data_IF_693345643478
#
_entry.id   IF_693345643478
#
_cell.length_a   1.000
_cell.length_b   1.000
_cell.length_c   1.000
_cell.angle_alpha   90.00
_cell.angle_beta   90.00
_cell.angle_gamma   90.00
#
_symmetry.space_group_name_H-M   'P 1'
#
loop_
_entity.id
_entity.type
_entity.pdbx_description
1 polymer ?
#
# COMPACT_ATOMS: atom_id res chain seq x y z
N UNK A 1 20.35 32.05 -9.88
CA UNK A 1 19.24 31.35 -9.71
C UNK A 1 18.22 31.88 -10.93
N UNK A 2 18.34 32.52 -11.68
CA UNK A 2 17.94 32.67 -13.13
C UNK A 2 18.26 31.37 -14.37
N UNK A 3 19.31 30.55 -13.98
CA UNK A 3 19.92 29.87 -15.04
C UNK A 3 19.37 28.66 -14.58
N UNK A 4 19.19 28.26 -13.63
CA UNK A 4 18.37 26.63 -13.21
C UNK A 4 16.82 26.40 -12.58
N UNK A 5 16.01 25.88 -13.14
CA UNK A 5 14.67 25.38 -13.22
C UNK A 5 14.38 24.25 -13.07
N UNK A 6 13.27 23.68 -11.82
CA UNK A 6 13.10 22.82 -11.51
C UNK A 6 12.01 22.34 -11.51
N UNK A 7 11.42 22.15 -12.24
CA UNK A 7 9.65 21.91 -12.74
C UNK A 7 9.04 21.25 -11.39
N UNK A 8 7.51 21.57 -10.90
CA UNK A 8 6.75 21.37 -10.04
C UNK A 8 6.63 18.81 -10.20
N UNK A 9 6.27 18.99 -11.11
CA UNK A 9 6.79 17.70 -11.76
C UNK A 9 7.97 16.62 -11.30
N UNK A 10 8.88 17.65 -11.61
CA UNK A 10 10.20 16.98 -10.93
C UNK A 10 10.20 16.90 -9.69
N UNK A 11 9.69 17.74 -9.01
CA UNK A 11 9.94 17.80 -7.19
C UNK A 11 8.93 16.61 -6.73
N UNK A 12 7.86 16.71 -7.27
CA UNK A 12 7.09 15.52 -6.92
C UNK A 12 7.66 14.17 -7.43
N UNK A 13 8.07 13.91 -8.67
CA UNK A 13 9.18 12.65 -9.52
C UNK A 13 10.17 12.65 -8.01
N UNK A 14 10.83 13.85 -7.57
CA UNK A 14 11.61 13.16 -6.71
C UNK A 14 11.49 12.38 -5.13
N UNK A 15 10.19 13.69 -4.80
CA UNK A 15 9.62 12.95 -3.42
C UNK A 15 8.86 11.37 -3.80
N UNK A 16 8.53 11.12 -4.87
CA UNK A 16 7.75 9.54 -4.95
C UNK A 16 8.66 8.47 -5.55
N UNK A 17 9.73 8.83 -5.79
CA UNK A 17 10.69 7.64 -6.74
C UNK A 17 12.61 7.83 -6.09
N UNK A 18 12.54 8.65 -5.17
CA UNK A 18 14.17 9.32 -5.02
C UNK A 18 14.45 9.36 -3.35
N UNK A 19 12.81 9.72 -2.89
CA UNK A 19 13.36 10.07 -0.79
C UNK A 19 12.24 9.01 -0.40
N UNK A 20 12.52 8.85 0.86
CA UNK A 20 11.18 7.61 1.67
C UNK A 20 11.59 8.13 3.05
N UNK A 21 11.01 9.18 3.89
CA UNK A 21 11.20 10.22 4.78
C UNK A 21 9.94 11.00 4.94
N UNK A 22 9.57 10.90 6.52
CA UNK A 22 8.57 11.70 6.93
C UNK A 22 8.75 13.30 6.82
N UNK A 23 9.94 13.67 6.67
CA UNK A 23 9.84 15.31 6.39
C UNK A 23 10.78 15.77 4.70
N UNK A 24 11.61 16.64 4.77
CA UNK A 24 12.13 17.06 3.79
C UNK A 24 13.73 17.40 3.45
N UNK A 25 14.37 16.48 4.66
CA UNK A 25 15.81 16.61 4.39
C UNK A 25 16.52 15.85 3.41
N UNK A 26 16.10 14.69 3.09
CA UNK A 26 16.57 14.28 1.56
C UNK A 26 15.92 15.15 0.30
N UNK A 27 14.74 15.17 0.44
CA UNK A 27 14.43 16.41 -0.76
C UNK A 27 15.16 17.53 -1.04
N UNK A 28 15.45 18.24 0.62
CA UNK A 28 16.80 19.32 0.13
C UNK A 28 18.01 18.63 -0.18
N UNK A 29 18.53 17.28 0.03
CA UNK A 29 19.88 16.66 -0.34
C UNK A 29 19.99 16.30 -1.98
N UNK A 30 18.96 15.76 -2.38
CA UNK A 30 18.18 15.76 -4.05
C UNK A 30 18.82 16.86 -4.51
N UNK A 31 17.95 17.84 -4.20
CA UNK A 31 17.97 19.28 -4.39
C UNK A 31 19.14 19.93 -5.09
N UNK A 32 20.42 19.85 -3.71
CA UNK A 32 21.63 20.40 -3.34
C UNK A 32 22.33 19.44 -4.84
N UNK A 33 22.05 17.90 -4.89
CA UNK A 33 22.70 17.24 -5.52
C UNK A 33 22.43 17.71 -6.97
N UNK A 34 21.09 17.98 -7.39
CA UNK A 34 21.00 18.69 -9.05
C UNK A 34 21.90 19.71 -9.39
N UNK A 35 21.66 21.05 -8.07
CA UNK A 35 21.98 22.33 -8.22
C UNK A 35 23.22 22.11 -8.39
N UNK A 36 23.93 21.48 -7.59
CA UNK A 36 25.37 20.81 -7.94
C UNK A 36 26.14 20.40 -9.29
N UNK A 37 25.62 19.34 -9.95
CA UNK A 37 25.81 19.28 -10.98
C UNK A 37 25.07 19.88 -12.67
N UNK A 38 24.12 20.92 -11.98
CA UNK A 38 23.84 21.96 -13.10
C UNK A 38 24.74 23.17 -12.96
N UNK A 39 24.86 23.04 -12.13
CA UNK A 39 25.85 24.57 -11.91
C UNK A 39 27.47 24.05 -12.65
N UNK A 40 27.56 22.45 -12.54
CA UNK A 40 28.63 22.03 -13.65
C UNK A 40 28.46 22.14 -15.53
N UNK A 41 27.05 21.81 -15.49
CA UNK A 41 26.71 22.16 -16.80
C UNK A 41 26.91 23.18 -17.45
N UNK A 42 26.57 24.39 -16.63
CA UNK A 42 26.61 25.62 -16.94
C UNK A 42 28.22 26.32 -16.85
N UNK A 43 29.25 25.96 -16.39
CA UNK A 43 30.40 25.91 -16.23
C UNK A 43 31.25 25.39 -17.54
N UNK A 44 31.15 24.11 -17.68
CA UNK A 44 31.77 23.08 -18.28
C UNK A 44 31.66 22.89 -19.97
N UNK A 45 29.90 23.23 -19.94
CA UNK A 45 29.40 22.84 -20.73
C UNK A 45 28.51 24.33 -21.56
N UNK A 46 28.84 25.35 -21.09
CA UNK A 46 28.54 27.11 -21.28
C UNK A 46 27.34 26.82 -22.02
N UNK A 47 26.36 25.79 -20.85
CA UNK A 47 24.71 26.05 -21.33
C UNK A 47 24.20 27.68 -20.75
N UNK A 48 23.47 28.26 -21.73
CA UNK A 48 22.86 29.52 -21.12
C UNK A 48 21.96 28.93 -19.82
N UNK A 49 20.73 28.22 -19.76
CA UNK A 49 19.86 27.50 -19.13
C UNK A 49 20.16 25.79 -18.54
N UNK A 50 19.73 25.38 -17.26
CA UNK A 50 19.08 24.24 -17.05
C UNK A 50 17.87 24.11 -16.48
N UNK A 51 17.16 23.11 -17.34
CA UNK A 51 15.55 23.22 -16.84
C UNK A 51 15.47 21.65 -16.51
N UNK A 52 15.47 21.25 -14.93
CA UNK A 52 15.17 20.04 -14.78
C UNK A 52 13.63 19.95 -14.94
N UNK A 53 13.05 18.39 -15.63
CA UNK A 53 11.73 17.82 -15.70
C UNK A 53 12.20 16.28 -14.59
N UNK A 54 10.85 15.60 -14.99
CA UNK A 54 10.52 14.40 -14.37
C UNK A 54 11.38 13.25 -15.61
N UNK A 55 11.64 14.01 -16.69
CA UNK A 55 12.03 12.77 -17.89
C UNK A 55 13.79 12.97 -17.81
N UNK A 56 14.27 13.84 -17.39
CA UNK A 56 15.52 14.38 -16.85
C UNK A 56 16.40 14.37 -15.56
N UNK A 57 15.39 13.79 -15.15
CA UNK A 57 16.03 13.63 -13.46
C UNK A 57 17.15 12.47 -13.42
N UNK A 58 16.88 11.52 -13.88
CA UNK A 58 18.07 10.13 -13.91
C UNK A 58 19.31 10.64 -14.18
N UNK A 59 19.55 11.79 -15.51
CA UNK A 59 21.12 12.17 -15.34
C UNK A 59 21.55 13.11 -14.23
N UNK A 60 20.34 13.65 -13.21
CA UNK A 60 21.04 13.71 -12.34
C UNK A 60 21.54 13.09 -10.74
N UNK A 61 19.83 11.87 -10.42
CA UNK A 61 20.05 11.61 -9.16
C UNK A 61 20.52 9.72 -9.55
N UNK A 62 20.67 9.44 -11.36
CA UNK A 62 20.75 8.00 -11.18
C UNK A 62 19.33 7.55 -11.46
N UNK A 63 19.02 5.95 -11.71
CA UNK A 63 17.86 5.48 -11.62
C UNK A 63 17.21 5.44 -9.95
N UNK A 64 15.54 5.23 -10.55
CA UNK A 64 14.73 5.73 -9.31
C UNK A 64 14.95 4.84 -8.48
N UNK A 65 15.14 4.89 -7.52
CA UNK A 65 14.90 4.11 -6.22
C UNK A 65 14.00 3.44 -5.49
N UNK A 66 13.00 3.72 -5.64
CA UNK A 66 11.38 3.22 -4.81
C UNK A 66 10.68 3.03 -6.34
N UNK A 67 10.45 1.71 -6.29
CA UNK A 67 9.36 1.58 -7.25
C UNK A 67 7.67 1.95 -6.67
N UNK A 68 7.08 2.48 -7.92
CA UNK A 68 5.76 2.62 -7.54
C UNK A 68 4.73 1.96 -7.20
N UNK A 69 3.79 1.71 -6.03
CA UNK A 69 2.70 0.92 -5.88
C UNK A 69 1.77 0.90 -6.80
N UNK A 70 1.06 0.40 -7.48
CA UNK A 70 0.26 0.24 -8.52
C UNK A 70 -0.85 -0.63 -8.23
N UNK A 71 -1.94 -0.10 -8.69
CA UNK A 71 -3.04 -1.06 -9.43
C UNK A 71 -2.67 -2.46 -9.72
N UNK A 72 -3.30 -3.33 -9.42
CA UNK A 72 -2.96 -4.88 -9.92
C UNK A 72 -3.95 -4.47 -11.41
N UNK A 73 -3.07 -5.30 -12.42
CA UNK A 73 -3.60 -5.12 -14.19
C UNK A 73 -4.95 -5.54 -13.90
N UNK A 74 -5.30 -6.35 -13.18
CA UNK A 74 -6.58 -7.25 -12.85
C UNK A 74 -7.42 -7.57 -11.93
N UNK A 75 -8.88 -7.51 -11.83
CA UNK A 75 -9.43 -8.33 -10.72
C UNK A 75 -9.08 -9.75 -10.25
N UNK A 76 -8.43 -10.08 -9.29
CA UNK A 76 -8.15 -11.36 -8.55
C UNK A 76 -8.57 -12.25 -7.59
N UNK A 77 -8.48 -13.38 -7.47
CA UNK A 77 -8.99 -14.61 -6.56
C UNK A 77 -7.74 -14.60 -5.05
N UNK A 78 -8.54 -14.02 -4.43
CA UNK A 78 -7.37 -14.49 -3.17
C UNK A 78 -6.48 -13.11 -2.89
N UNK A 79 -6.10 -12.16 -4.03
CA UNK A 79 -5.37 -11.14 -4.15
C UNK A 79 -6.38 -9.70 -3.53
N UNK A 80 -5.89 -9.35 -1.69
CA UNK A 80 -6.93 -8.02 -1.51
C UNK A 80 -5.77 -6.96 -1.43
N UNK A 81 -5.63 -5.52 -1.96
CA UNK A 81 -4.78 -4.55 -1.09
C UNK A 81 -5.57 -3.76 -0.13
N UNK A 82 -4.38 -3.92 1.23
CA UNK A 82 -4.57 -3.66 2.27
C UNK A 82 -3.70 -1.79 2.46
N UNK A 83 -4.03 -1.21 3.24
CA UNK A 83 -3.26 -0.07 3.65
C UNK A 83 -2.93 0.02 5.05
N UNK A 84 -1.68 0.36 5.13
CA UNK A 84 -0.94 0.57 6.44
C UNK A 84 -0.01 1.74 6.57
N UNK A 85 -0.09 1.94 7.72
CA UNK A 85 0.90 3.17 8.19
C UNK A 85 1.91 3.27 8.97
N UNK A 86 3.36 3.45 8.08
CA UNK A 86 4.07 3.73 9.17
C UNK A 86 5.20 4.70 9.17
N UNK A 87 6.37 5.16 10.07
CA UNK A 87 6.86 6.40 10.73
C UNK A 87 7.38 6.91 9.35
N UNK A 88 7.54 6.59 8.06
CA UNK A 88 7.76 7.22 7.02
C UNK A 88 6.28 7.74 5.95
N UNK A 89 5.13 7.47 6.11
CA UNK A 89 4.07 7.62 5.68
C UNK A 89 3.05 6.52 5.48
N UNK A 90 2.23 6.68 5.01
CA UNK A 90 0.74 5.31 4.11
C UNK A 90 2.14 4.38 3.08
N UNK A 91 1.70 2.99 3.35
CA UNK A 91 2.51 2.41 2.57
C UNK A 91 0.81 1.66 1.59
N UNK A 92 0.53 0.68 0.75
CA UNK A 92 0.15 -0.13 0.26
C UNK A 92 0.64 -1.26 0.87
N UNK A 93 -0.50 -2.67 0.76
CA UNK A 93 0.06 -3.41 1.02
C UNK A 93 -0.55 -4.99 0.03
N UNK A 94 0.08 -5.60 -0.58
CA UNK A 94 -0.71 -6.71 -1.13
C UNK A 94 -0.62 -8.37 -0.17
N UNK A 95 -2.00 -8.20 0.17
CA UNK A 95 -2.42 -9.32 0.68
C UNK A 95 -2.70 -10.88 -0.30
N UNK A 96 -2.34 -11.66 -0.39
CA UNK A 96 -2.06 -12.67 -1.12
C UNK A 96 -2.56 -14.23 -0.62
N UNK A 97 -3.61 -14.47 -0.75
CA UNK A 97 -4.23 -15.96 -0.16
C UNK A 97 -4.48 -17.07 -0.71
N UNK A 98 -3.94 -18.56 -0.94
CA UNK A 98 -4.01 -19.29 -1.77
C UNK A 98 -4.77 -20.75 -0.70
N UNK A 99 -5.53 -21.16 -1.65
CA UNK A 99 -6.32 -22.50 -0.78
C UNK A 99 -5.81 -23.64 -1.72
N UNK A 100 -5.24 -24.41 -1.17
CA UNK A 100 -5.21 -25.91 -2.12
C UNK A 100 -5.40 -27.02 -1.08
N UNK A 101 -5.30 -28.48 -1.50
CA UNK A 101 -5.77 -29.51 -0.86
C UNK A 101 -4.71 -30.31 -0.13
N UNK A 102 -4.72 -30.51 1.20
CA UNK A 102 -3.92 -30.55 2.35
C UNK A 102 -4.55 -30.97 3.42
N UNK A 103 -3.91 -30.89 4.27
CA UNK A 103 -4.60 -31.66 6.02
C UNK A 103 -4.82 -30.30 6.89
N UNK A 104 -5.49 -29.02 6.34
CA UNK A 104 -5.71 -28.07 7.42
C UNK A 104 -4.58 -27.10 7.84
N UNK A 105 -3.31 -27.31 7.47
CA UNK A 105 -2.07 -26.59 7.34
C UNK A 105 -2.18 -25.43 6.96
N UNK A 106 -1.59 -24.32 8.09
CA UNK A 106 -1.84 -22.74 7.78
C UNK A 106 -0.46 -22.21 7.71
N UNK A 107 0.40 -21.93 6.72
CA UNK A 107 1.60 -21.24 6.22
C UNK A 107 1.13 -19.68 6.31
N UNK A 108 2.15 -18.97 7.03
CA UNK A 108 2.23 -17.26 7.31
C UNK A 108 3.62 -17.02 6.34
N UNK A 109 3.94 -15.84 5.56
CA UNK A 109 4.77 -16.00 4.56
C UNK A 109 4.92 -14.50 4.43
N UNK A 110 5.94 -14.18 4.62
CA UNK A 110 6.30 -12.22 4.20
C UNK A 110 6.56 -11.49 5.46
N UNK A 111 7.59 -12.42 6.44
CA UNK A 111 8.14 -11.34 7.69
C UNK A 111 7.15 -10.68 8.09
N UNK A 112 5.97 -11.46 8.75
CA UNK A 112 5.06 -10.86 9.32
C UNK A 112 5.69 -10.92 11.14
N UNK A 113 5.34 -9.82 11.73
CA UNK A 113 5.42 -9.84 12.79
C UNK A 113 4.25 -10.55 13.89
N UNK A 114 4.40 -10.43 15.35
CA UNK A 114 3.80 -11.39 16.12
C UNK A 114 2.10 -11.09 15.69
N UNK A 115 1.83 -9.19 15.76
CA UNK A 115 0.86 -8.74 16.17
C UNK A 115 0.09 -9.13 14.57
N UNK A 116 0.61 -9.19 13.44
CA UNK A 116 -0.30 -9.66 12.12
C UNK A 116 -0.10 -10.73 11.89
N UNK A 117 0.49 -11.78 12.65
CA UNK A 117 0.18 -13.14 12.73
C UNK A 117 -1.31 -13.59 14.06
N UNK A 118 -1.30 -12.82 14.98
CA UNK A 118 -2.52 -12.46 15.39
C UNK A 118 -3.70 -12.30 14.64
N UNK A 119 -3.25 -11.17 13.87
CA UNK A 119 -4.60 -10.81 12.92
C UNK A 119 -4.57 -11.58 12.08
N UNK A 120 -4.01 -12.90 11.45
CA UNK A 120 -4.32 -13.56 10.35
C UNK A 120 -5.07 -14.65 11.32
N UNK A 121 -4.88 -14.85 12.38
CA UNK A 121 -5.33 -16.19 13.00
C UNK A 121 -6.58 -15.61 13.49
N UNK A 122 -6.87 -14.32 13.64
CA UNK A 122 -8.22 -13.87 14.16
C UNK A 122 -9.07 -13.51 12.76
N UNK A 123 -8.68 -13.06 11.70
CA UNK A 123 -9.46 -13.27 10.32
C UNK A 123 -9.80 -14.53 9.68
N UNK A 124 -9.00 -15.20 10.02
CA UNK A 124 -9.41 -17.24 9.76
C UNK A 124 -10.53 -17.57 10.48
N UNK A 125 -10.43 -17.09 11.57
CA UNK A 125 -11.81 -17.56 12.83
C UNK A 125 -12.76 -17.03 12.59
N UNK A 126 -12.82 -15.82 12.20
CA UNK A 126 -13.98 -15.35 11.78
C UNK A 126 -14.73 -15.82 10.51
N UNK A 127 -13.68 -15.90 9.27
CA UNK A 127 -14.28 -16.52 8.18
C UNK A 127 -14.88 -17.89 8.36
N UNK A 128 -13.83 -18.39 9.01
CA UNK A 128 -14.47 -20.16 9.21
C UNK A 128 -15.79 -19.62 9.74
N UNK A 129 -15.85 -19.23 11.03
CA UNK A 129 -17.58 -18.92 11.26
C UNK A 129 -18.79 -18.51 10.42
N UNK A 130 -18.37 -17.90 9.20
CA UNK A 130 -19.21 -17.40 8.54
C UNK A 130 -19.57 -18.41 7.26
N UNK A 131 -18.40 -19.27 7.10
CA UNK A 131 -18.31 -20.33 6.04
C UNK A 131 -20.04 -20.67 5.68
N UNK A 132 -20.33 -21.24 6.39
CA UNK A 132 -21.57 -21.82 5.94
C UNK A 132 -23.04 -20.96 5.30
N UNK A 133 -22.57 -19.08 6.19
CA UNK A 133 -23.91 -18.51 4.67
C UNK A 133 -23.57 -18.61 3.38
N UNK A 134 -21.91 -18.83 3.15
CA UNK A 134 -21.36 -18.85 1.78
C UNK A 134 -21.33 -20.50 0.90
N UNK A 135 -22.23 -21.65 1.71
CA UNK A 135 -22.43 -22.94 1.24
C UNK A 135 -20.83 -23.85 1.22
N UNK A 136 -20.15 -23.03 2.05
CA UNK A 136 -18.79 -23.97 2.16
C UNK A 136 -18.52 -25.02 3.46
N UNK A 137 -18.38 -26.36 2.81
CA UNK A 137 -18.57 -27.36 3.66
C UNK A 137 -17.99 -27.59 5.00
N UNK A 138 -18.06 -27.44 5.94
CA UNK A 138 -17.68 -27.70 7.88
C UNK A 138 -16.53 -28.34 7.78
N UNK A 139 -16.10 -29.74 6.87
CA UNK A 139 -14.57 -30.14 6.74
C UNK A 139 -13.68 -29.45 6.04
N UNK A 140 -14.41 -28.22 5.08
CA UNK A 140 -13.43 -27.44 4.07
C UNK A 140 -11.52 -27.42 4.64
N UNK A 141 -11.41 -26.38 5.34
CA UNK A 141 -10.78 -25.81 6.80
C UNK A 141 -9.77 -27.63 6.79
N UNK A 142 -10.24 -28.81 6.84
CA UNK A 142 -9.56 -30.21 7.26
C UNK A 142 -9.29 -30.49 6.12
N UNK A 143 -9.48 -30.29 5.04
CA UNK A 143 -9.32 -30.86 3.22
C UNK A 143 -8.23 -30.02 2.81
N UNK A 144 -8.34 -28.77 3.12
CA UNK A 144 -7.48 -27.74 2.56
C UNK A 144 -6.32 -27.08 3.41
N UNK A 145 -5.16 -26.84 2.94
CA UNK A 145 -3.95 -26.03 3.71
C UNK A 145 -4.36 -24.36 2.99
N UNK A 146 -4.18 -23.70 3.87
CA UNK A 146 -4.19 -22.46 3.69
C UNK A 146 -2.71 -21.71 3.58
N UNK A 147 -2.46 -20.82 2.94
CA UNK A 147 -0.87 -19.58 2.66
C UNK A 147 -1.48 -18.30 2.40
N UNK A 148 -1.11 -17.71 3.26
CA UNK A 148 -1.26 -16.14 3.42
C UNK A 148 0.26 -15.22 3.36
N UNK A 149 0.39 -15.10 2.44
CA UNK A 149 1.50 -14.30 1.98
C UNK A 149 1.56 -12.57 1.78
N UNK A 150 2.45 -11.91 2.32
CA UNK A 150 2.49 -10.58 2.33
C UNK A 150 3.82 -10.02 2.35
N UNK A 151 3.97 -10.06 0.62
CA UNK A 151 5.78 -9.49 0.32
C UNK A 151 6.36 -8.68 0.30
N UNK A 152 5.84 -7.23 0.67
CA UNK A 152 6.03 -6.25 1.73
C UNK A 152 6.32 -6.61 3.11
N UNK A 153 6.47 -7.79 3.79
CA UNK A 153 6.36 -7.69 5.16
C UNK A 153 6.73 -6.69 5.98
N UNK A 154 6.52 -7.01 7.23
CA UNK A 154 6.80 -5.80 8.69
C UNK A 154 6.45 -4.55 8.33
N UNK A 155 4.78 -4.82 8.17
CA UNK A 155 3.91 -3.27 8.14
C UNK A 155 3.06 -4.15 9.48
N UNK A 156 3.16 -3.43 10.73
CA UNK A 156 2.29 -3.32 11.64
C UNK A 156 1.07 -3.29 11.59
N UNK A 157 -0.11 -3.84 11.94
CA UNK A 157 -1.74 -3.71 12.25
C UNK A 157 -2.25 -3.27 11.32
N UNK A 158 -3.89 -3.41 11.57
CA UNK A 158 -5.12 -2.78 10.69
C UNK A 158 -5.31 -3.45 9.27
N UNK A 159 -4.59 -5.06 9.12
CA UNK A 159 -4.56 -5.87 7.79
C UNK A 159 -5.75 -6.86 7.93
N UNK A 160 -6.63 -6.68 9.36
CA UNK A 160 -7.45 -8.00 9.62
C UNK A 160 -8.89 -8.25 8.49
N UNK A 161 -8.91 -7.11 8.32
CA UNK A 161 -10.06 -7.27 6.94
C UNK A 161 -9.73 -7.54 5.77
N UNK A 162 -8.84 -7.02 5.19
CA UNK A 162 -7.91 -7.20 4.02
C UNK A 162 -7.50 -8.81 4.30
N UNK A 163 -7.28 -9.79 5.38
CA UNK A 163 -6.75 -10.68 5.38
C UNK A 163 -8.07 -11.67 5.31
N UNK A 164 -9.34 -11.41 6.22
CA UNK A 164 -10.26 -12.13 6.14
C UNK A 164 -11.28 -12.22 4.28
N UNK A 165 -11.11 -10.85 3.91
CA UNK A 165 -11.66 -10.65 2.38
C UNK A 165 -10.90 -10.97 1.55
N UNK A 166 -9.55 -11.47 1.60
CA UNK A 166 -8.47 -12.42 1.10
C UNK A 166 -8.74 -14.27 1.02
N UNK A 167 -9.16 -14.43 2.10
CA UNK A 167 -9.31 -15.58 2.55
C UNK A 167 -10.98 -16.02 2.11
N UNK A 168 -11.81 -14.95 2.25
CA UNK A 168 -12.76 -15.85 1.86
C UNK A 168 -13.00 -15.85 0.07
N UNK A 169 -12.46 -14.86 -0.76
CA UNK A 169 -12.30 -14.65 -1.50
C UNK A 169 -11.53 -16.06 -2.34
N UNK A 170 -10.41 -16.20 -1.81
CA UNK A 170 -9.74 -17.62 -2.16
C UNK A 170 -10.66 -18.91 -2.46
N UNK A 171 -11.60 -18.97 -1.14
CA UNK A 171 -12.16 -20.13 -0.35
C UNK A 171 -13.55 -20.05 -1.89
N UNK A 172 -14.29 -18.73 -2.18
CA UNK A 172 -15.77 -18.34 -2.70
C UNK A 172 -15.33 -18.45 -4.29
N UNK A 173 -13.83 -18.51 -4.30
CA UNK A 173 -13.72 -17.96 -5.97
C UNK A 173 -13.99 -16.78 -6.79
N UNK A 174 -14.70 -15.84 -5.94
CA UNK A 174 -14.80 -14.44 -6.37
C UNK A 174 -13.75 -13.48 -6.10
N UNK A 175 -13.50 -13.06 -6.68
CA UNK A 175 -12.30 -11.91 -7.41
C UNK A 175 -12.58 -10.94 -6.91
N UNK A 176 -11.32 -10.51 -6.02
CA UNK A 176 -11.60 -8.79 -5.53
C UNK A 176 -11.47 -7.83 -7.15
N UNK A 177 -11.99 -6.59 -6.48
CA UNK A 177 -11.90 -5.21 -7.57
C UNK A 177 -10.22 -5.35 -7.32
N UNK A 178 -9.46 -5.07 -8.79
CA UNK A 178 -7.92 -4.44 -8.18
C UNK A 178 -7.98 -3.23 -7.95
N UNK A 179 -8.85 -2.13 -7.84
CA UNK A 179 -8.88 -0.90 -7.59
C UNK A 179 -9.26 -0.55 -6.42
N UNK A 180 -9.98 -1.83 -4.84
CA UNK A 180 -10.06 -1.59 -4.28
C UNK A 180 -9.20 -1.76 -2.88
N UNK A 181 -9.19 -0.63 -2.21
CA UNK A 181 -7.96 -0.69 -1.23
C UNK A 181 -8.86 -0.90 0.42
N UNK A 182 -8.80 -1.42 1.40
CA UNK A 182 -8.87 -1.45 3.19
C UNK A 182 -8.12 -1.53 3.76
N UNK A 183 -8.59 -1.21 4.78
CA UNK A 183 -8.04 -1.07 6.24
C UNK A 183 -9.02 -1.19 7.39
N UNK A 184 -8.44 -1.68 8.42
CA UNK A 184 -9.38 -2.32 9.73
C UNK A 184 -9.09 -3.27 10.66
N UNK A 185 -8.60 -3.83 11.33
CA UNK A 185 -8.70 -4.47 12.31
C UNK A 185 -9.75 -5.59 12.62
N UNK A 186 -9.65 -6.72 12.55
CA UNK A 186 -11.20 -7.45 12.50
C UNK A 186 -11.46 -7.87 13.72
N UNK A 187 -12.08 -8.13 14.42
CA UNK A 187 -12.80 -8.95 15.59
C UNK A 187 -13.23 -10.46 15.33
N UNK A 188 -13.27 -11.09 16.40
CA UNK A 188 -13.71 -12.72 16.12
C UNK A 188 -15.24 -12.86 15.65
N UNK A 189 -15.96 -11.75 16.05
CA UNK A 189 -17.42 -11.28 15.59
C UNK A 189 -17.52 -10.45 14.44
N UNK A 190 -16.17 -10.16 13.93
CA UNK A 190 -16.59 -9.42 12.65
C UNK A 190 -16.81 -8.20 12.28
N UNK A 191 -16.53 -7.44 13.37
CA UNK A 191 -16.63 -6.08 14.00
C UNK A 191 -15.38 -5.39 13.34
N UNK A 192 -15.38 -4.96 12.68
CA UNK A 192 -14.21 -3.84 11.99
C UNK A 192 -13.83 -2.33 12.87
N UNK A 193 -12.75 -2.34 13.63
CA UNK A 193 -12.39 -1.75 14.82
C UNK A 193 -11.46 -0.34 13.73
N UNK A 194 -11.77 0.68 14.39
CA UNK A 194 -11.21 1.96 14.13
C UNK A 194 -9.82 1.88 14.47
N UNK A 195 -9.23 2.67 13.31
CA UNK A 195 -7.74 2.51 12.92
C UNK A 195 -6.98 4.31 12.88
N UNK A 196 -5.40 4.14 12.93
CA UNK A 196 -4.93 5.38 13.25
C UNK A 196 -4.28 5.28 11.69
N UNK A 197 -4.18 6.95 11.56
CA UNK A 197 -3.27 6.90 10.26
C UNK A 197 -4.14 7.00 8.92
N UNK A 198 -5.52 7.79 9.30
CA UNK A 198 -6.00 7.22 8.01
C UNK A 198 -5.99 8.40 6.80
N UNK A 199 -5.52 9.58 7.52
CA UNK A 199 -4.72 10.65 6.09
C UNK A 199 -3.79 9.93 5.22
N UNK A 200 -2.89 9.18 6.12
CA UNK A 200 -1.78 8.87 5.21
C UNK A 200 -1.72 7.36 4.65
N UNK A 201 -3.08 6.75 4.84
CA UNK A 201 -3.50 5.59 4.34
C UNK A 201 -3.88 6.38 2.95
N UNK A 202 -5.02 7.08 2.69
CA UNK A 202 -5.91 7.66 1.96
C UNK A 202 -4.74 8.14 0.63
N UNK A 203 -3.63 9.19 1.55
CA UNK A 203 -2.71 9.29 0.79
C UNK A 203 -2.22 8.22 -0.14
N UNK A 204 -0.98 6.95 0.65
CA UNK A 204 -1.19 6.25 -0.01
C UNK A 204 -2.30 5.20 -1.38
N UNK A 205 -3.14 5.30 -0.77
CA UNK A 205 -3.89 4.66 -1.96
C UNK A 205 -3.82 5.38 -3.18
N UNK A 206 -4.23 6.92 -2.96
CA UNK A 206 -4.75 7.74 -4.16
C UNK A 206 -3.13 7.82 -4.80
N UNK A 207 -1.73 7.78 -4.36
CA UNK A 207 -0.48 7.89 -4.92
C UNK A 207 -0.28 6.22 -5.93
N UNK A 208 -0.90 4.89 -4.97
CA UNK A 208 -1.05 3.90 -5.81
C UNK A 208 -2.27 3.73 -6.69
N UNK A 209 -2.96 5.05 -7.34
CA UNK A 209 -4.36 4.45 -7.99
C UNK A 209 -5.38 4.41 -7.60
N UNK A 210 -5.56 3.74 -6.57
CA UNK A 210 -7.13 3.39 -6.19
C UNK A 210 -8.09 4.30 -6.17
N UNK A 211 -8.98 3.42 -6.33
CA UNK A 211 -10.76 4.33 -6.75
C UNK A 211 -11.13 3.96 -5.63
N UNK A 212 -11.22 3.01 -5.02
CA UNK A 212 -12.28 3.36 -3.83
C UNK A 212 -11.59 2.86 -2.71
N UNK A 213 -11.90 3.18 -1.13
CA UNK A 213 -11.14 2.94 0.15
C UNK A 213 -12.10 2.47 0.87
N UNK A 214 -11.89 0.92 1.54
CA UNK A 214 -13.28 0.99 2.22
C UNK A 214 -12.56 0.90 3.84
N UNK A 215 -13.30 1.64 4.54
CA UNK A 215 -12.57 1.97 6.55
C UNK A 215 -13.39 1.90 7.28
N UNK A 216 -13.17 1.69 8.78
CA UNK A 216 -14.15 1.42 9.52
C UNK A 216 -14.95 2.43 9.59
N UNK A 217 -16.41 2.44 10.00
CA UNK A 217 -17.48 3.19 10.16
C UNK A 217 -17.21 4.18 11.34
N UNK A 218 -16.55 3.39 12.39
CA UNK A 218 -15.93 4.77 13.53
C UNK A 218 -14.98 5.52 12.68
N UNK A 219 -14.52 5.98 11.55
CA UNK A 219 -13.42 6.99 11.00
C UNK A 219 -13.86 7.85 10.41
N UNK A 220 -15.28 7.81 10.17
CA UNK A 220 -16.25 8.45 9.35
C UNK A 220 -16.14 10.04 9.84
N UNK A 221 -15.31 10.46 10.68
CA UNK A 221 -15.06 11.49 11.79
C UNK A 221 -14.47 11.81 11.34
N UNK A 222 -13.05 10.98 11.11
CA UNK A 222 -11.22 11.54 10.46
C UNK A 222 -11.72 11.81 9.16
N UNK A 223 -12.33 11.50 8.09
CA UNK A 223 -12.46 11.47 6.47
C UNK A 223 -13.10 12.96 6.78
N UNK A 224 -14.33 13.31 7.40
CA UNK A 224 -14.24 15.33 7.59
C UNK A 224 -13.05 16.09 7.52
N UNK A 225 -12.11 15.87 8.38
CA UNK A 225 -10.81 16.27 8.86
C UNK A 225 -10.16 16.26 7.51
N UNK A 226 -10.19 15.68 6.56
CA UNK A 226 -9.40 15.25 5.53
C UNK A 226 -9.48 16.03 4.20
N UNK A 227 -8.52 16.55 3.92
CA UNK A 227 -8.78 17.93 2.64
C UNK A 227 -9.24 17.14 1.19
N UNK A 228 -10.04 17.98 0.73
CA UNK A 228 -10.57 17.29 -0.22
C UNK A 228 -9.59 16.79 -1.33
N UNK A 229 -8.54 17.65 -1.57
CA UNK A 229 -7.65 17.53 -2.41
C UNK A 229 -7.07 15.73 -2.61
N UNK A 230 -6.68 14.88 -1.13
CA UNK A 230 -6.62 14.07 -0.60
C UNK A 230 -7.87 12.96 -1.15
N UNK A 231 -9.09 13.28 -0.51
CA UNK A 231 -10.06 12.75 -1.32
C UNK A 231 -10.96 12.61 -2.39
N UNK A 232 -10.47 13.31 -3.46
CA UNK A 232 -10.95 13.92 -4.87
C UNK A 232 -10.37 12.65 -5.78
N UNK A 233 -10.79 11.40 -6.10
CA UNK A 233 -10.39 10.67 -6.93
C UNK A 233 -10.67 9.20 -6.27
N UNK A 234 -10.90 8.94 -5.20
CA UNK A 234 -11.22 7.80 -4.08
C UNK A 234 -12.18 7.52 -3.99
#
# INVERSE_FOLDING_TARGET
EKKLTISDGALKEIILSYTSEAGVRELERKIGEICRKAARQLLEQKKANVHVTGRNLEMYLGKRKIARDKVNDKDDVGIVRGLAWTSVGGVTMQVEVNMMPGKGEIRLTGQLGDVMKESAQTALTFVRSICPDYQVPNDYFEKHDLHIHIPEGAVPKDGGITMATAILSAITKVPVKADVAMTGEITLRGRVLAIGGLKEKLLAAKTAGMKTVLIPKENEKDVEEISREIKNGL
#
